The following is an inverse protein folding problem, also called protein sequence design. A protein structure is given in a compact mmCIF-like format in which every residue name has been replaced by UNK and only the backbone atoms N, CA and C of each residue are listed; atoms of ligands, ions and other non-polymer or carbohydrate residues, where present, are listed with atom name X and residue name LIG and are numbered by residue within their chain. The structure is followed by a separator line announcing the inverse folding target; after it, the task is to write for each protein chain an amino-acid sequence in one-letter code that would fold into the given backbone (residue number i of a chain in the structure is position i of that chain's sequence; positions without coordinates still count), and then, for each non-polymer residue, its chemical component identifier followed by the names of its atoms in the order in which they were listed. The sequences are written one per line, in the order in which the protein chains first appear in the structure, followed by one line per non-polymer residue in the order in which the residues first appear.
data_IF_796210651851
#
_entry.id   IF_796210651851
#
_cell.length_a   1.000
_cell.length_b   1.000
_cell.length_c   1.000
_cell.angle_alpha   90.00
_cell.angle_beta   90.00
_cell.angle_gamma   90.00
#
_symmetry.space_group_name_H-M   'P 1'
#
loop_
_entity.id
_entity.type
_entity.pdbx_description
1 polymer ?
#
# COMPACT_ATOMS: atom_id res chain seq x y z
N UNK A 1 9.70 10.92 -4.60
CA UNK A 1 9.62 12.12 -3.98
C UNK A 1 7.93 12.63 -3.57
N UNK A 2 7.25 11.72 -3.57
CA UNK A 2 6.05 11.76 -2.64
C UNK A 2 6.12 11.66 -1.72
N UNK A 3 6.48 10.30 -1.14
CA UNK A 3 6.86 9.61 -0.17
C UNK A 3 7.00 10.56 1.56
N UNK A 4 8.16 11.28 1.21
CA UNK A 4 8.52 12.41 2.49
C UNK A 4 7.51 13.23 2.27
N UNK A 5 6.68 13.82 1.66
CA UNK A 5 5.70 14.95 1.96
C UNK A 5 4.35 14.13 3.64
N UNK A 6 3.92 13.05 2.58
CA UNK A 6 3.19 12.00 3.72
C UNK A 6 3.51 11.47 4.84
N UNK A 7 4.81 11.02 5.15
CA UNK A 7 5.41 10.61 6.43
C UNK A 7 5.24 11.60 7.80
N UNK A 8 5.91 13.05 7.17
CA UNK A 8 6.10 14.14 8.01
C UNK A 8 4.61 14.06 8.56
N UNK A 9 3.77 14.44 7.68
CA UNK A 9 2.39 15.11 7.33
C UNK A 9 1.38 13.99 8.38
N UNK A 10 1.65 12.36 8.11
CA UNK A 10 1.57 11.26 9.40
C UNK A 10 1.37 11.40 10.51
N UNK A 11 2.87 11.67 10.78
CA UNK A 11 3.24 12.11 12.10
C UNK A 11 3.01 12.95 12.57
N UNK A 12 2.68 14.41 12.18
CA UNK A 12 1.86 15.56 12.36
C UNK A 12 0.28 15.10 13.18
N UNK A 13 0.00 14.25 12.10
CA UNK A 13 -1.35 13.96 12.31
C UNK A 13 -1.53 12.94 13.71
N UNK A 14 -0.98 12.24 13.74
CA UNK A 14 -0.50 10.89 15.05
C UNK A 14 -0.53 11.88 16.14
N UNK A 15 -0.49 13.20 16.42
CA UNK A 15 -0.70 13.89 17.85
C UNK A 15 -2.33 13.58 18.71
N UNK A 16 -1.64 12.62 19.11
CA UNK A 16 -2.84 12.42 20.83
C UNK A 16 -4.57 12.78 20.43
N UNK A 17 -5.14 13.69 19.13
CA UNK A 17 -6.44 13.80 19.26
C UNK A 17 -7.29 12.78 18.26
N UNK A 18 -8.60 12.45 18.64
CA UNK A 18 -9.32 11.48 17.93
C UNK A 18 -9.87 11.50 16.72
N UNK A 19 -9.98 13.11 16.93
CA UNK A 19 -10.32 13.68 15.51
C UNK A 19 -9.43 13.96 14.41
N UNK A 20 -8.39 13.66 15.20
CA UNK A 20 -6.93 14.18 13.64
C UNK A 20 -6.63 13.12 13.15
N UNK A 21 -7.23 11.25 14.37
CA UNK A 21 -6.92 10.04 13.89
C UNK A 21 -7.68 9.57 12.78
N UNK A 22 -8.87 10.02 12.70
CA UNK A 22 -10.04 9.65 11.80
C UNK A 22 -10.05 9.65 10.38
N UNK A 23 -9.30 11.89 10.89
CA UNK A 23 -8.86 12.33 9.44
C UNK A 23 -7.56 11.57 8.73
N UNK A 24 -6.98 11.20 9.47
CA UNK A 24 -5.37 10.26 8.96
C UNK A 24 -5.76 9.52 8.66
N UNK A 25 -6.91 8.55 9.08
CA UNK A 25 -7.36 7.07 8.61
C UNK A 25 -8.19 7.29 7.30
N UNK A 26 -9.03 8.76 7.18
CA UNK A 26 -9.50 9.13 6.12
C UNK A 26 -8.88 9.72 5.08
N UNK A 27 -7.96 10.19 4.95
CA UNK A 27 -6.45 10.85 4.19
C UNK A 27 -5.76 8.89 3.36
N UNK A 28 -5.81 8.51 4.35
CA UNK A 28 -5.19 7.47 4.32
C UNK A 28 -6.20 6.76 3.66
N UNK A 29 -7.65 6.09 3.11
CA UNK A 29 -8.33 5.62 2.72
C UNK A 29 -8.33 5.80 1.04
N UNK A 30 -8.36 7.74 1.29
CA UNK A 30 -8.11 7.82 -0.22
C UNK A 30 -7.13 8.29 -1.14
N UNK A 31 -6.13 7.71 -0.74
CA UNK A 31 -4.21 7.49 -0.93
C UNK A 31 -4.57 6.14 -1.43
N UNK A 32 -4.87 5.23 -0.65
CA UNK A 32 -4.99 3.83 -1.04
C UNK A 32 -5.95 3.58 -2.28
N UNK A 33 -6.84 4.31 -2.26
CA UNK A 33 -8.35 4.29 -3.30
C UNK A 33 -8.01 4.66 -4.51
N UNK A 34 -7.05 5.96 -4.86
CA UNK A 34 -6.05 6.48 -5.34
C UNK A 34 -4.85 5.69 -6.35
N UNK A 35 -4.35 5.39 -5.17
CA UNK A 35 -3.19 4.66 -6.00
C UNK A 35 -3.74 3.00 -6.41
N UNK A 36 -5.04 2.72 -5.97
CA UNK A 36 -5.71 1.27 -6.43
C UNK A 36 -5.95 1.41 -8.06
N UNK A 37 -6.28 2.86 -8.09
CA UNK A 37 -6.52 3.40 -9.58
C UNK A 37 -5.48 3.38 -10.49
N UNK A 38 -4.39 3.98 -10.09
CA UNK A 38 -3.46 4.13 -10.67
C UNK A 38 -2.59 2.62 -11.07
N UNK A 39 -2.56 1.94 -10.14
CA UNK A 39 -2.24 0.53 -10.68
C UNK A 39 -3.08 0.13 -11.17
N UNK A 40 -4.54 -0.22 -11.41
CA UNK A 40 -5.58 -0.66 -11.79
C UNK A 40 -5.12 -0.13 -13.23
N UNK A 41 -4.69 1.11 -13.94
CA UNK A 41 -4.46 1.66 -14.79
C UNK A 41 -3.47 1.22 -15.60
N UNK A 42 -2.04 1.06 -14.69
CA UNK A 42 -0.92 0.51 -14.99
C UNK A 42 -0.63 -0.69 -15.18
N UNK A 43 -1.59 -1.54 -15.47
CA UNK A 43 -2.35 -3.01 -15.56
C UNK A 43 -2.62 -2.91 -16.88
N UNK A 44 -3.01 -1.90 -17.33
CA UNK A 44 -3.04 -2.00 -18.75
C UNK A 44 -1.76 -1.92 -19.74
N UNK A 45 -1.01 -1.23 -19.19
CA UNK A 45 0.25 -0.94 -20.23
C UNK A 45 1.28 -2.66 -20.32
N UNK A 46 1.90 -2.48 -21.10
CA UNK A 46 2.83 -3.56 -21.37
C UNK A 46 4.13 -3.15 -20.48
N UNK A 47 4.26 -4.36 -19.30
CA UNK A 47 5.49 -4.27 -18.31
C UNK A 47 5.75 -5.58 -17.53
N UNK A 48 6.62 -5.38 -16.41
CA UNK A 48 7.33 -6.34 -15.88
C UNK A 48 6.31 -6.63 -14.51
N UNK A 49 5.61 -7.84 -14.75
CA UNK A 49 4.86 -7.89 -13.32
C UNK A 49 5.76 -8.13 -12.12
N UNK A 50 5.23 -7.52 -10.92
CA UNK A 50 5.56 -7.96 -9.51
C UNK A 50 4.75 -7.75 -8.38
N UNK A 51 5.05 -7.99 -7.26
CA UNK A 51 4.22 -8.41 -6.30
C UNK A 51 4.45 -8.28 -4.82
N UNK A 52 3.92 -6.47 -4.48
CA UNK A 52 4.33 -5.86 -3.44
C UNK A 52 3.43 -6.58 -2.27
N UNK A 53 4.17 -6.79 -1.27
CA UNK A 53 4.17 -7.54 0.00
C UNK A 53 4.16 -6.90 0.89
N UNK A 54 3.07 -6.78 2.39
CA UNK A 54 3.80 -6.20 3.58
C UNK A 54 4.16 -7.04 4.32
N UNK A 55 5.35 -7.46 4.76
CA UNK A 55 5.42 -8.47 6.07
C UNK A 55 5.16 -7.75 7.77
N UNK A 56 4.29 -8.59 8.70
CA UNK A 56 4.38 -7.74 9.48
C UNK A 56 4.23 -6.09 9.71
N UNK A 57 3.72 -5.37 8.87
CA UNK A 57 3.32 -4.24 8.51
C UNK A 57 1.85 -3.68 9.11
N UNK A 58 1.81 -2.56 10.06
CA UNK A 58 0.77 -2.53 10.49
C UNK A 58 0.02 -0.20 9.70
N UNK A 59 0.95 -0.61 9.46
CA UNK A 59 0.62 0.75 8.34
C UNK A 59 0.84 0.38 6.43
N UNK A 60 -0.46 -0.46 6.44
CA UNK A 60 -0.90 -0.90 5.09
C UNK A 60 -0.79 0.60 3.84
N UNK A 61 -1.35 1.89 4.03
CA UNK A 61 -0.89 2.78 2.95
C UNK A 61 0.49 2.78 2.54
N UNK A 62 1.63 2.77 3.73
CA UNK A 62 2.57 2.49 3.19
C UNK A 62 3.93 1.51 1.96
N UNK A 63 2.22 0.29 2.17
CA UNK A 63 2.94 -0.79 0.81
C UNK A 63 2.30 -0.25 0.06
N UNK A 64 0.96 0.46 0.23
CA UNK A 64 0.58 1.09 -1.07
C UNK A 64 1.45 1.86 -1.86
N UNK A 65 1.90 2.87 -0.86
CA UNK A 65 3.01 3.97 -1.45
C UNK A 65 3.91 3.57 -2.32
N UNK A 66 4.89 2.41 -2.09
CA UNK A 66 5.52 1.68 -2.25
C UNK A 66 5.29 0.84 -3.89
N UNK A 67 4.51 0.44 -3.89
CA UNK A 67 3.89 -0.19 -4.68
C UNK A 67 3.14 0.81 -6.03
N UNK A 68 3.29 1.90 -6.00
CA UNK A 68 3.02 2.90 -6.54
C UNK A 68 4.09 3.46 -7.48
N UNK A 69 4.96 3.72 -6.31
CA UNK A 69 6.62 4.15 -6.99
C UNK A 69 7.25 3.13 -7.60
N UNK A 70 7.13 2.13 -7.57
CA UNK A 70 7.51 0.79 -8.99
C UNK A 70 6.70 1.06 -9.70
N UNK A 71 4.96 1.38 -9.52
CA UNK A 71 4.24 0.97 -11.35
C UNK A 71 5.13 2.23 -11.81
N UNK A 72 5.30 3.59 -11.27
CA UNK A 72 5.56 4.60 -12.53
C UNK A 72 7.51 4.20 -12.60
N UNK A 73 7.49 3.33 -12.31
CA UNK A 73 9.06 3.16 -12.80
C UNK A 73 8.88 2.05 -14.16
N UNK A 74 7.35 1.52 -14.85
CA UNK A 74 7.21 0.51 -16.02
C UNK A 74 6.98 -0.61 -15.32
N UNK A 75 6.65 -0.68 -13.66
CA UNK A 75 6.39 -2.22 -13.20
C UNK A 75 4.36 -2.68 -13.21
N UNK A 76 3.99 -3.34 -13.57
CA UNK A 76 2.65 -4.09 -13.14
C UNK A 76 2.62 -4.83 -11.72
N UNK A 77 2.16 -3.88 -11.06
CA UNK A 77 2.54 -4.08 -9.44
C UNK A 77 1.08 -4.45 -9.21
N UNK A 78 0.79 -5.76 -8.49
CA UNK A 78 0.20 -5.72 -7.41
C UNK A 78 0.24 -5.82 -6.20
N UNK A 79 -0.62 -5.01 -5.16
CA UNK A 79 -0.14 -4.78 -4.07
C UNK A 79 -1.41 -5.78 -3.05
N UNK A 80 -0.75 -6.57 -2.16
CA UNK A 80 -1.65 -7.38 -1.52
C UNK A 80 -1.81 -6.39 -0.70
N UNK A 81 -2.76 -6.28 -0.10
CA UNK A 81 -3.62 -5.07 0.87
C UNK A 81 -3.55 -5.82 2.18
N UNK A 82 -3.58 -6.92 2.63
CA UNK A 82 -3.21 -7.34 3.76
C UNK A 82 -1.55 -7.59 4.45
N UNK A 83 -1.38 -7.09 5.03
CA UNK A 83 0.09 -7.87 5.74
C UNK A 83 0.11 -9.26 5.72
N UNK A 84 0.82 -10.01 5.71
CA UNK A 84 1.03 -11.27 6.05
C UNK A 84 1.84 -11.38 7.27
N UNK A 85 1.02 -11.28 8.28
CA UNK A 85 1.13 -11.40 9.83
C UNK A 85 1.57 -13.38 10.18
N UNK A 86 1.14 -14.18 8.76
CA UNK A 86 2.19 -15.50 9.44
C UNK A 86 1.96 -15.94 7.84
N UNK A 87 3.08 -16.67 7.76
CA UNK A 87 3.43 -17.40 6.71
C UNK A 87 2.64 -18.84 6.88
N UNK A 88 1.42 -19.31 7.03
CA UNK A 88 1.14 -20.40 6.90
C UNK A 88 1.43 -21.61 5.87
N UNK A 89 2.46 -22.45 6.39
CA UNK A 89 2.51 -23.03 5.26
C UNK A 89 1.80 -24.66 4.87
N UNK A 90 0.49 -24.52 5.47
CA UNK A 90 -0.11 -25.25 5.00
C UNK A 90 -1.18 -25.68 3.98
N UNK A 91 -0.60 -25.42 2.57
CA UNK A 91 -0.93 -25.55 1.47
C UNK A 91 -0.56 -26.75 1.09
N UNK A 92 -1.41 -27.26 1.95
CA UNK A 92 -0.82 -28.89 1.24
C UNK A 92 -2.26 -29.19 0.24
N UNK A 93 -1.00 -28.99 -1.09
CA UNK A 93 -1.51 -29.87 -2.14
C UNK A 93 -1.54 -31.24 -1.43
N UNK A 94 -2.71 -31.81 -1.42
CA UNK A 94 -3.25 -33.24 -2.02
C UNK A 94 -4.26 -33.34 -2.01
N UNK A 95 -4.91 -33.53 -3.76
CA UNK A 95 -5.52 -34.93 -4.48
C UNK A 95 -6.53 -34.22 -4.18
#
# INVERSE_FOLDING_TARGET
MTTNLFVPLRRRLQCQQPALQALLGILDGILINYIALCLASARKKQGKDALVIGWNIHDTTRLWLEGWVASQQGWRIDVLAHSLSQFRPEFKVTQ
#
